data_IF_656367916897
#
_entry.id   IF_656367916897
#
_cell.length_a   1.000
_cell.length_b   1.000
_cell.length_c   1.000
_cell.angle_alpha   90.00
_cell.angle_beta   90.00
_cell.angle_gamma   90.00
#
_symmetry.space_group_name_H-M   'P 1'
#
loop_
_entity.id
_entity.type
_entity.pdbx_description
1 polymer ?
#
# COMPACT_ATOMS: atom_id res chain seq x y z
N UNK A 1 33.07 61.34 -36.88
CA UNK A 1 33.53 59.01 -37.46
C UNK A 1 33.03 58.75 -36.02
N UNK A 2 32.01 58.71 -36.34
CA UNK A 2 30.47 57.50 -35.20
C UNK A 2 29.16 57.61 -36.24
N UNK A 3 29.19 56.19 -37.19
CA UNK A 3 28.14 56.00 -38.08
C UNK A 3 28.22 54.82 -38.84
N UNK A 4 29.00 53.68 -38.38
CA UNK A 4 28.83 52.38 -38.76
C UNK A 4 28.91 51.00 -37.85
N UNK A 5 27.53 50.95 -37.26
CA UNK A 5 27.64 49.15 -36.26
C UNK A 5 26.12 49.54 -36.01
N UNK A 6 25.43 49.46 -36.92
CA UNK A 6 24.17 49.52 -36.35
C UNK A 6 22.90 48.78 -37.45
N UNK A 7 23.71 47.91 -38.55
CA UNK A 7 22.84 46.94 -39.61
C UNK A 7 22.96 45.66 -39.11
N UNK A 8 23.36 45.19 -38.11
CA UNK A 8 24.14 43.71 -38.68
C UNK A 8 23.56 43.02 -37.18
N UNK A 9 22.59 43.82 -36.62
CA UNK A 9 21.97 42.61 -35.42
C UNK A 9 20.79 42.33 -35.86
N UNK A 10 20.17 42.50 -36.81
CA UNK A 10 18.83 42.25 -37.22
C UNK A 10 18.55 41.14 -38.23
N UNK A 11 19.49 40.57 -39.04
CA UNK A 11 18.98 39.47 -39.23
C UNK A 11 19.39 38.01 -39.32
N UNK A 12 19.58 37.91 -37.36
CA UNK A 12 19.57 36.15 -36.75
C UNK A 12 18.17 36.38 -36.32
N UNK A 13 17.40 37.41 -36.11
CA UNK A 13 16.17 36.62 -35.26
C UNK A 13 14.91 36.29 -36.26
N UNK A 14 15.51 36.44 -37.66
CA UNK A 14 14.47 35.63 -38.44
C UNK A 14 14.66 34.27 -39.16
N UNK A 15 15.94 33.83 -39.01
CA UNK A 15 16.38 32.55 -39.00
C UNK A 15 15.73 31.81 -38.06
N UNK A 16 15.31 31.83 -37.00
CA UNK A 16 14.98 30.98 -35.67
C UNK A 16 13.89 30.70 -35.50
N UNK A 17 13.13 31.30 -36.76
CA UNK A 17 11.50 31.38 -36.53
C UNK A 17 10.89 30.55 -37.30
N UNK A 18 11.95 29.90 -38.20
CA UNK A 18 11.23 28.44 -39.74
C UNK A 18 11.62 27.31 -38.90
N UNK A 19 11.95 26.68 -38.00
CA UNK A 19 12.54 25.25 -37.35
C UNK A 19 11.78 25.13 -36.25
N UNK A 20 10.78 25.56 -36.38
CA UNK A 20 9.40 24.46 -35.12
C UNK A 20 7.92 24.22 -35.63
N UNK A 21 8.10 23.98 -37.09
CA UNK A 21 6.93 23.69 -37.56
C UNK A 21 7.29 21.92 -38.25
N UNK A 22 7.97 21.58 -38.01
CA UNK A 22 8.11 19.57 -38.69
C UNK A 22 8.77 19.03 -37.05
N UNK A 23 7.68 18.73 -36.64
CA UNK A 23 7.64 17.26 -35.97
C UNK A 23 5.84 17.41 -35.59
N UNK A 24 5.08 17.04 -35.93
CA UNK A 24 4.01 16.14 -35.50
C UNK A 24 3.29 15.52 -36.82
N UNK A 25 4.02 14.50 -37.01
CA UNK A 25 3.83 13.40 -37.57
C UNK A 25 3.22 12.32 -36.44
N UNK A 26 1.87 12.47 -36.05
CA UNK A 26 1.34 11.62 -34.74
C UNK A 26 0.95 10.64 -35.51
N UNK A 27 1.53 9.31 -35.68
CA UNK A 27 1.40 8.11 -36.18
C UNK A 27 0.43 7.40 -35.43
N UNK A 28 -1.15 8.14 -36.47
CA UNK A 28 -2.48 7.13 -35.90
C UNK A 28 -2.34 6.31 -35.63
N UNK A 29 -1.70 5.74 -34.45
CA UNK A 29 -2.11 4.54 -33.80
C UNK A 29 -3.33 3.70 -34.04
N UNK A 30 -3.49 3.03 -35.20
CA UNK A 30 -4.46 2.10 -35.57
C UNK A 30 -5.26 1.17 -33.99
N UNK A 31 -5.87 1.72 -33.65
CA UNK A 31 -6.56 0.90 -32.60
C UNK A 31 -6.87 -0.67 -33.27
N UNK A 32 -6.16 -1.57 -32.58
CA UNK A 32 -6.87 -2.55 -32.87
C UNK A 32 -8.14 -2.66 -33.07
N UNK A 33 -9.09 -3.48 -33.95
CA UNK A 33 -10.54 -3.53 -33.74
C UNK A 33 -10.81 -3.96 -32.36
N UNK A 34 -11.47 -3.71 -31.13
CA UNK A 34 -11.86 -4.19 -30.14
C UNK A 34 -12.17 -5.73 -30.91
N UNK A 35 -11.63 -6.86 -30.53
CA UNK A 35 -12.69 -7.90 -30.41
C UNK A 35 -14.11 -7.62 -29.76
N UNK A 36 -14.85 -8.30 -30.42
CA UNK A 36 -16.52 -8.11 -29.26
C UNK A 36 -16.45 -9.29 -29.21
N UNK A 37 -16.54 -8.99 -27.48
CA UNK A 37 -16.63 -10.43 -26.62
C UNK A 37 -17.72 -10.90 -26.60
N UNK A 38 -17.92 -12.34 -26.46
CA UNK A 38 -18.62 -13.45 -26.92
C UNK A 38 -19.82 -13.59 -26.02
N UNK A 39 -19.86 -13.01 -24.43
CA UNK A 39 -20.01 -13.23 -23.35
C UNK A 39 -20.15 -12.11 -22.59
N UNK A 40 -21.31 -11.53 -21.68
CA UNK A 40 -21.00 -10.54 -20.76
C UNK A 40 -21.32 -10.78 -19.45
N UNK A 41 -20.68 -10.26 -18.12
CA UNK A 41 -20.75 -10.53 -17.15
C UNK A 41 -22.04 -9.77 -16.49
N UNK A 42 -23.18 -10.17 -16.37
CA UNK A 42 -24.68 -9.60 -15.63
C UNK A 42 -24.73 -9.08 -14.28
N UNK A 43 -23.69 -9.92 -13.82
CA UNK A 43 -23.55 -9.86 -12.09
C UNK A 43 -21.93 -10.61 -11.43
N UNK A 44 -21.54 -9.86 -10.79
CA UNK A 44 -21.83 -8.71 -9.84
C UNK A 44 -21.30 -7.40 -11.01
N UNK A 45 -21.71 -6.17 -10.94
CA UNK A 45 -21.37 -4.87 -11.51
C UNK A 45 -20.31 -4.42 -10.82
N UNK A 46 -18.94 -4.13 -11.51
CA UNK A 46 -17.58 -3.58 -11.58
C UNK A 46 -18.00 -2.71 -9.70
N UNK A 47 -17.11 -3.02 -9.28
CA UNK A 47 -17.32 -1.87 -7.73
C UNK A 47 -18.64 -1.87 -7.08
N UNK A 48 -19.22 -2.91 -6.93
CA UNK A 48 -20.73 -3.03 -6.63
C UNK A 48 -19.87 -3.56 -4.90
N UNK A 49 -21.22 -3.06 -3.81
CA UNK A 49 -20.82 -3.37 -2.28
C UNK A 49 -21.52 -3.93 -2.27
N UNK A 50 -21.42 -4.63 -1.10
CA UNK A 50 -22.10 -6.15 -0.60
C UNK A 50 -21.54 -5.95 1.02
N UNK A 51 -22.19 -6.97 1.93
CA UNK A 51 -22.38 -6.92 3.26
C UNK A 51 -21.91 -7.86 3.10
N UNK A 52 -21.67 -8.76 4.51
CA UNK A 52 -20.95 -9.69 5.18
C UNK A 52 -21.62 -10.67 4.89
N UNK A 53 -22.96 -10.67 4.95
CA UNK A 53 -24.02 -11.35 5.52
C UNK A 53 -24.70 -11.91 3.78
N UNK A 54 -24.17 -11.16 2.96
CA UNK A 54 -24.94 -11.47 1.65
C UNK A 54 -24.34 -12.73 0.62
N UNK A 55 -25.17 -12.24 -0.58
CA UNK A 55 -24.90 -13.49 -1.15
C UNK A 55 -24.48 -12.56 -2.77
N UNK A 56 -23.31 -13.03 -3.19
CA UNK A 56 -22.52 -12.52 -4.43
C UNK A 56 -23.10 -13.55 -5.78
N UNK A 57 -24.19 -13.17 -6.27
CA UNK A 57 -24.32 -13.95 -7.70
C UNK A 57 -23.04 -13.54 -8.69
N UNK A 58 -22.52 -15.00 -9.48
CA UNK A 58 -21.78 -14.41 -10.23
C UNK A 58 -22.53 -14.91 -11.72
N UNK A 59 -23.15 -13.85 -12.54
CA UNK A 59 -23.51 -14.46 -14.04
C UNK A 59 -23.54 -14.18 -15.12
N UNK A 60 -23.32 -15.20 -15.93
CA UNK A 60 -22.33 -14.70 -17.26
C UNK A 60 -23.88 -15.25 -18.30
N UNK A 61 -24.11 -14.29 -19.29
CA UNK A 61 -24.90 -14.75 -20.62
C UNK A 61 -24.20 -14.51 -22.24
N UNK A 62 -24.26 -15.32 -22.71
CA UNK A 62 -23.98 -14.97 -24.03
C UNK A 62 -24.35 -13.55 -24.89
N UNK A 63 -23.29 -12.73 -25.73
CA UNK A 63 -23.61 -11.78 -26.62
C UNK A 63 -24.80 -11.90 -27.73
N UNK A 64 -25.19 -11.35 -28.01
CA UNK A 64 -26.06 -11.54 -29.72
C UNK A 64 -25.66 -12.30 -30.51
N UNK A 65 -24.05 -11.93 -30.47
CA UNK A 65 -23.61 -12.16 -31.68
C UNK A 65 -22.49 -13.55 -31.31
N UNK A 66 -22.85 -14.23 -30.48
CA UNK A 66 -21.88 -15.60 -29.88
C UNK A 66 -22.50 -16.95 -30.96
N UNK A 67 -21.73 -17.08 -31.46
CA UNK A 67 -22.05 -18.32 -31.85
C UNK A 67 -21.31 -19.93 -31.37
N UNK A 68 -20.12 -19.25 -30.27
CA UNK A 68 -18.94 -19.74 -29.82
C UNK A 68 -19.84 -21.19 -28.48
N UNK A 69 -19.24 -22.14 -28.79
CA UNK A 69 -20.16 -22.97 -27.45
C UNK A 69 -18.92 -22.92 -26.27
N UNK A 70 -19.74 -22.89 -25.27
CA UNK A 70 -18.60 -22.70 -23.68
C UNK A 70 -18.48 -24.28 -23.19
N UNK A 71 -16.87 -24.30 -23.29
CA UNK A 71 -16.20 -25.63 -22.66
C UNK A 71 -17.10 -25.61 -21.26
N UNK A 72 -16.56 -24.64 -20.22
CA UNK A 72 -16.13 -24.87 -19.03
C UNK A 72 -15.95 -23.15 -18.61
N UNK A 73 -16.60 -22.81 -17.84
CA UNK A 73 -16.49 -21.08 -16.96
C UNK A 73 -15.58 -21.50 -15.56
N UNK A 74 -14.91 -20.86 -15.66
CA UNK A 74 -13.87 -21.22 -14.12
C UNK A 74 -14.25 -19.21 -13.51
N UNK A 75 -14.02 -19.94 -12.25
CA UNK A 75 -14.11 -18.14 -10.92
C UNK A 75 -13.01 -18.60 -10.25
N UNK A 76 -11.82 -17.41 -10.38
CA UNK A 76 -11.10 -16.96 -9.62
C UNK A 76 -10.95 -15.97 -8.43
N UNK A 77 -11.16 -16.23 -7.45
CA UNK A 77 -11.27 -15.34 -6.01
C UNK A 77 -10.01 -15.92 -5.16
N UNK A 78 -9.10 -14.72 -4.95
CA UNK A 78 -7.64 -14.97 -4.44
C UNK A 78 -7.45 -16.36 -4.87
N UNK A 79 -7.27 -17.14 -4.02
CA UNK A 79 -6.66 -18.69 -4.09
C UNK A 79 -7.59 -19.54 -4.38
N UNK A 80 -9.35 -19.36 -4.68
CA UNK A 80 -9.73 -19.91 -4.72
C UNK A 80 -10.17 -20.39 -6.58
N UNK A 81 -10.52 -21.70 -6.95
CA UNK A 81 -11.02 -21.71 -8.06
C UNK A 81 -12.56 -22.53 -8.16
N UNK A 82 -13.12 -22.14 -9.05
CA UNK A 82 -14.78 -22.65 -8.91
C UNK A 82 -14.83 -22.77 -9.98
N UNK A 83 -15.59 -24.17 -10.57
CA UNK A 83 -16.37 -24.32 -11.78
C UNK A 83 -17.51 -23.95 -11.93
N UNK A 84 -18.14 -22.94 -13.24
CA UNK A 84 -19.37 -23.27 -13.15
C UNK A 84 -19.65 -23.17 -14.69
N UNK A 85 -21.17 -23.11 -15.14
CA UNK A 85 -21.97 -22.95 -16.13
C UNK A 85 -22.32 -21.35 -16.70
N UNK A 86 -22.99 -21.12 -15.92
CA UNK A 86 -23.62 -19.16 -16.42
C UNK A 86 -23.91 -18.70 -15.12
N UNK A 87 -23.90 -19.46 -13.96
CA UNK A 87 -24.05 -18.71 -12.11
C UNK A 87 -23.47 -19.14 -11.33
N UNK A 88 -22.89 -18.67 -10.56
CA UNK A 88 -22.84 -19.25 -9.47
C UNK A 88 -22.98 -18.54 -7.86
N UNK A 89 -23.41 -18.64 -7.07
CA UNK A 89 -23.63 -17.96 -5.61
C UNK A 89 -22.62 -18.22 -4.58
N UNK A 90 -22.31 -16.88 -4.41
CA UNK A 90 -20.92 -17.33 -3.29
C UNK A 90 -21.49 -16.46 -1.76
N UNK A 91 -21.14 -16.88 -0.89
CA UNK A 91 -21.79 -16.28 0.17
C UNK A 91 -19.96 -15.56 1.10
N UNK A 92 -20.91 -13.77 1.06
CA UNK A 92 -19.52 -13.39 1.65
C UNK A 92 -18.75 -13.48 2.70
N UNK A 93 -19.39 -14.25 3.93
CA UNK A 93 -18.71 -14.93 4.97
C UNK A 93 -17.46 -15.86 4.93
N UNK A 94 -18.20 -16.49 3.44
CA UNK A 94 -16.88 -17.81 3.46
C UNK A 94 -15.65 -17.73 2.26
N UNK A 95 -16.14 -16.93 1.33
CA UNK A 95 -15.36 -17.04 0.01
C UNK A 95 -14.99 -15.32 -0.06
N UNK A 96 -15.26 -14.46 0.91
CA UNK A 96 -14.16 -13.38 0.34
C UNK A 96 -13.58 -12.53 1.79
N UNK A 97 -12.95 -11.63 1.69
CA UNK A 97 -12.49 -11.18 2.70
C UNK A 97 -13.31 -9.31 2.93
N UNK A 98 -12.83 -8.90 4.36
CA UNK A 98 -13.30 -7.63 4.03
C UNK A 98 -12.56 -6.59 2.91
N UNK A 99 -13.28 -5.48 2.49
CA UNK A 99 -12.46 -4.31 1.34
C UNK A 99 -12.65 -5.04 0.29
N UNK A 100 -11.91 -4.65 -0.68
CA UNK A 100 -11.97 -4.88 -1.87
C UNK A 100 -11.55 -6.25 -2.11
N UNK A 101 -12.10 -6.99 -3.16
CA UNK A 101 -12.17 -8.26 -3.51
C UNK A 101 -12.34 -8.23 -5.49
N UNK A 102 -11.09 -9.21 -6.07
CA UNK A 102 -11.22 -8.92 -7.67
C UNK A 102 -11.61 -10.36 -7.81
N UNK A 103 -13.13 -10.45 -9.04
CA UNK A 103 -13.43 -11.64 -9.02
C UNK A 103 -12.53 -11.85 -10.69
N UNK A 104 -12.63 -13.15 -11.03
CA UNK A 104 -11.43 -13.44 -12.39
C UNK A 104 -12.15 -14.38 -13.07
N UNK A 105 -13.47 -13.68 -14.12
CA UNK A 105 -13.62 -14.83 -15.14
C UNK A 105 -13.23 -15.22 -15.91
N UNK A 106 -12.57 -16.88 -16.16
CA UNK A 106 -12.53 -17.26 -17.42
C UNK A 106 -13.63 -18.25 -18.55
N UNK A 107 -13.64 -18.13 -19.31
CA UNK A 107 -14.31 -18.65 -20.45
C UNK A 107 -13.57 -19.63 -21.62
N UNK A 108 -13.54 -20.58 -21.06
CA UNK A 108 -13.19 -21.68 -22.66
C UNK A 108 -14.30 -22.18 -23.21
N UNK A 109 -13.79 -22.29 -24.41
CA UNK A 109 -14.63 -22.30 -25.87
C UNK A 109 -14.43 -23.68 -26.20
N UNK A 110 -15.05 -24.37 -26.85
CA UNK A 110 -14.64 -25.70 -27.62
C UNK A 110 -13.60 -25.55 -28.98
N UNK A 111 -13.38 -24.25 -29.65
CA UNK A 111 -12.52 -24.12 -30.08
C UNK A 111 -11.14 -23.88 -29.73
N UNK A 112 -11.20 -24.08 -28.11
CA UNK A 112 -9.46 -23.91 -27.24
C UNK A 112 -9.25 -22.30 -27.03
N UNK A 113 -10.57 -21.51 -27.68
CA UNK A 113 -9.93 -20.39 -27.04
C UNK A 113 -10.91 -19.67 -25.78
N UNK A 114 -10.12 -18.77 -25.16
CA UNK A 114 -10.50 -18.19 -23.70
C UNK A 114 -10.62 -16.62 -23.86
N UNK A 115 -11.57 -16.61 -23.02
CA UNK A 115 -11.99 -15.12 -22.52
C UNK A 115 -11.29 -14.83 -20.93
N UNK A 116 -11.23 -13.60 -20.74
CA UNK A 116 -10.96 -13.48 -19.50
C UNK A 116 -11.83 -11.84 -19.07
N UNK A 117 -12.15 -12.14 -18.02
CA UNK A 117 -12.84 -10.90 -17.36
C UNK A 117 -12.52 -10.83 -15.78
N UNK A 118 -12.80 -9.55 -15.63
CA UNK A 118 -12.71 -9.39 -13.94
C UNK A 118 -13.28 -8.19 -13.59
N UNK A 119 -13.74 -8.46 -12.48
CA UNK A 119 -15.05 -7.85 -11.62
C UNK A 119 -13.95 -7.44 -10.16
N UNK A 120 -14.48 -6.07 -9.83
CA UNK A 120 -14.09 -5.72 -8.61
C UNK A 120 -15.09 -5.40 -7.66
N UNK A 121 -14.82 -6.12 -6.35
CA UNK A 121 -16.17 -5.55 -5.26
C UNK A 121 -15.61 -5.77 -4.27
N UNK A 122 -16.58 -4.86 -3.44
CA UNK A 122 -16.15 -4.53 -1.73
C UNK A 122 -17.32 -4.94 -0.93
N UNK A 123 -16.75 -5.75 -0.09
CA UNK A 123 -17.35 -6.18 1.19
C UNK A 123 -17.05 -5.63 2.50
N UNK A 124 -18.14 -5.03 3.17
CA UNK A 124 -18.25 -4.46 4.40
C UNK A 124 -19.05 -5.33 5.45
N UNK A 125 -18.49 -5.34 6.55
CA UNK A 125 -19.22 -5.55 8.19
C UNK A 125 -20.61 -5.15 7.69
N UNK A 126 -21.72 -5.40 8.17
CA UNK A 126 -23.01 -4.98 8.19
C UNK A 126 -23.10 -4.32 9.56
N UNK A 127 -23.07 -4.76 10.35
CA UNK A 127 -22.47 -3.86 11.54
C UNK A 127 -21.60 -2.93 11.65
N UNK A 128 -21.90 -1.85 11.82
CA UNK A 128 -21.07 -0.52 11.59
C UNK A 128 -20.52 -0.63 13.08
N UNK A 129 -18.88 -0.60 13.08
CA UNK A 129 -18.41 -0.13 14.30
C UNK A 129 -19.20 0.53 15.46
N UNK A 130 -18.48 0.79 16.43
CA UNK A 130 -18.68 1.35 17.68
C UNK A 130 -18.23 2.37 17.53
N UNK A 131 -18.38 3.46 17.21
CA UNK A 131 -18.01 5.24 17.52
C UNK A 131 -17.59 5.28 19.33
N UNK A 132 -16.56 5.30 19.32
CA UNK A 132 -16.13 5.79 20.57
C UNK A 132 -15.90 7.12 20.77
N UNK A 133 -16.23 7.94 21.53
CA UNK A 133 -15.74 9.42 22.18
C UNK A 133 -14.14 9.05 22.62
N UNK A 134 -13.54 10.26 22.59
CA UNK A 134 -12.37 10.97 22.76
C UNK A 134 -12.67 11.91 23.73
N UNK A 135 -11.32 12.22 24.53
CA UNK A 135 -10.81 13.54 25.42
C UNK A 135 -9.55 13.72 25.50
N UNK A 136 -9.07 14.82 24.73
CA UNK A 136 -7.78 15.43 24.95
C UNK A 136 -7.34 16.11 26.35
N UNK A 137 -6.24 15.40 26.89
CA UNK A 137 -6.64 15.39 28.51
C UNK A 137 -5.35 16.33 28.42
N UNK A 138 -4.41 16.51 27.55
CA UNK A 138 -2.91 17.07 27.61
C UNK A 138 -2.82 17.18 26.39
N UNK A 139 -2.08 18.48 25.56
CA UNK A 139 -0.83 18.74 24.36
C UNK A 139 -0.01 18.94 24.95
N UNK A 140 0.88 18.08 24.58
CA UNK A 140 2.45 18.17 24.46
C UNK A 140 3.20 18.86 23.55
N UNK A 141 4.10 19.97 23.56
CA UNK A 141 5.15 20.40 22.69
C UNK A 141 5.54 19.04 21.82
N UNK A 142 6.22 19.74 20.47
CA UNK A 142 6.69 18.13 19.60
C UNK A 142 7.81 19.37 18.49
N UNK A 143 8.93 18.86 18.52
CA UNK A 143 9.74 19.45 17.41
C UNK A 143 9.45 19.07 15.86
N UNK A 144 8.66 19.64 14.81
CA UNK A 144 8.13 20.05 14.25
C UNK A 144 9.09 19.09 12.34
N UNK A 145 10.04 18.73 12.88
CA UNK A 145 11.92 18.98 12.46
C UNK A 145 12.14 17.06 12.26
N UNK A 146 11.03 16.49 13.12
CA UNK A 146 11.45 15.02 13.71
C UNK A 146 9.78 14.10 12.66
N UNK A 147 10.27 13.07 12.38
CA UNK A 147 9.77 12.31 11.43
C UNK A 147 9.41 11.43 12.33
N UNK A 148 8.37 11.36 13.05
CA UNK A 148 8.44 10.27 14.03
C UNK A 148 7.70 9.15 13.75
N UNK A 149 8.50 7.71 14.02
CA UNK A 149 7.86 6.01 13.23
C UNK A 149 7.22 6.17 14.56
N UNK A 150 8.09 5.73 15.74
CA UNK A 150 7.30 5.28 16.91
C UNK A 150 7.36 6.08 18.13
N UNK A 151 6.90 5.85 19.13
CA UNK A 151 6.62 7.36 20.36
C UNK A 151 6.28 6.23 21.33
N UNK A 152 6.40 6.19 22.86
CA UNK A 152 6.31 5.03 23.86
C UNK A 152 6.71 6.02 24.75
N UNK A 153 5.40 6.45 25.91
CA UNK A 153 6.16 6.39 27.04
C UNK A 153 6.12 5.30 27.95
N UNK A 154 7.45 4.99 28.59
CA UNK A 154 7.70 4.37 29.96
C UNK A 154 8.12 5.26 31.03
N UNK A 155 6.99 5.15 32.31
CA UNK A 155 7.25 5.69 33.25
C UNK A 155 7.23 7.40 33.13
N UNK A 156 8.70 7.95 33.01
CA UNK A 156 8.77 9.61 32.92
C UNK A 156 9.48 10.46 31.57
N UNK A 157 9.64 8.69 30.56
CA UNK A 157 10.24 9.22 29.59
C UNK A 157 9.69 8.63 28.78
N UNK A 158 9.60 9.65 26.91
CA UNK A 158 9.21 9.44 26.27
C UNK A 158 10.49 8.91 25.62
N UNK A 159 10.32 7.63 24.56
CA UNK A 159 11.18 7.09 23.88
C UNK A 159 10.47 7.57 22.21
N UNK A 160 11.86 7.76 21.28
CA UNK A 160 10.63 8.39 19.84
C UNK A 160 11.87 8.02 19.22
N UNK A 161 11.63 7.09 18.35
CA UNK A 161 12.51 6.80 16.68
C UNK A 161 11.63 8.16 15.57
N UNK A 162 12.58 8.49 14.75
CA UNK A 162 12.34 8.87 13.87
C UNK A 162 13.08 8.56 12.55
N UNK A 163 12.35 8.38 11.40
CA UNK A 163 12.63 7.31 10.40
C UNK A 163 13.18 8.35 9.40
N UNK A 164 13.39 8.24 8.48
CA UNK A 164 14.41 9.05 6.96
C UNK A 164 15.71 8.19 6.84
N UNK A 165 16.61 7.90 5.90
CA UNK A 165 17.21 7.79 5.02
C UNK A 165 18.67 8.46 5.74
N UNK A 166 19.84 8.05 6.52
CA UNK A 166 20.95 9.50 6.85
C UNK A 166 20.57 10.26 7.85
N UNK A 167 19.05 10.17 8.51
CA UNK A 167 18.95 10.93 9.26
C UNK A 167 17.99 10.44 10.48
N UNK A 168 18.09 8.66 10.55
CA UNK A 168 16.96 8.57 11.64
C UNK A 168 18.16 8.31 12.54
N UNK A 169 16.94 8.44 13.73
CA UNK A 169 17.66 8.43 15.21
C UNK A 169 16.78 7.81 16.52
N UNK A 170 16.74 7.44 17.57
CA UNK A 170 16.38 7.11 18.69
C UNK A 170 16.97 7.89 19.65
N UNK A 171 15.55 8.49 20.44
CA UNK A 171 15.60 9.75 21.39
C UNK A 171 15.05 9.29 22.87
N UNK A 172 15.56 9.73 23.80
CA UNK A 172 14.71 9.49 24.81
C UNK A 172 15.36 11.13 25.69
N UNK A 173 13.73 11.69 26.22
CA UNK A 173 13.53 12.30 26.97
C UNK A 173 12.80 12.65 28.34
N UNK A 174 12.33 13.57 29.06
CA UNK A 174 11.57 13.48 30.21
C UNK A 174 10.30 13.88 29.62
N UNK A 175 8.97 13.35 30.22
CA UNK A 175 8.15 13.63 29.54
C UNK A 175 7.16 15.07 30.71
N UNK A 176 7.56 15.54 31.12
CA UNK A 176 7.64 16.98 31.88
C UNK A 176 8.41 18.48 31.53
N UNK A 177 9.33 18.25 31.20
CA UNK A 177 10.04 19.16 30.82
C UNK A 177 10.62 19.17 29.04
N UNK A 178 10.32 17.51 28.44
CA UNK A 178 10.61 17.45 27.36
C UNK A 178 12.38 18.08 26.85
N UNK A 179 13.24 17.67 27.77
CA UNK A 179 14.78 18.10 27.93
C UNK A 179 15.54 16.14 27.33
N UNK A 180 16.06 16.30 26.35
CA UNK A 180 16.40 15.11 25.37
C UNK A 180 17.71 14.88 26.40
N UNK A 181 17.31 13.73 27.37
CA UNK A 181 18.48 13.13 28.14
C UNK A 181 19.08 12.43 27.25
N UNK A 182 19.17 12.10 26.14
CA UNK A 182 19.91 10.72 25.26
C UNK A 182 19.38 10.96 23.60
N UNK A 183 20.31 11.03 22.71
CA UNK A 183 20.01 11.05 21.54
C UNK A 183 21.11 9.87 20.73
N UNK A 184 20.42 8.79 20.16
CA UNK A 184 21.71 8.05 19.00
C UNK A 184 21.07 8.05 17.51
N UNK A 185 21.97 8.59 16.77
CA UNK A 185 21.59 7.84 15.69
C UNK A 185 22.00 6.71 14.74
N UNK A 186 21.20 6.11 14.26
CA UNK A 186 20.72 4.84 13.23
C UNK A 186 21.56 5.21 12.13
N UNK A 187 22.05 3.72 11.34
CA UNK A 187 23.15 3.88 10.47
C UNK A 187 22.64 4.75 9.27
N UNK A 188 22.98 5.08 8.46
CA UNK A 188 22.63 5.86 7.35
C UNK A 188 21.82 4.80 6.34
N UNK A 189 21.78 3.73 6.18
CA UNK A 189 21.39 3.00 4.95
C UNK A 189 20.27 2.62 6.07
N UNK A 190 19.52 2.30 7.17
CA UNK A 190 18.80 2.41 7.87
C UNK A 190 17.59 3.40 7.93
N UNK A 191 16.51 3.35 7.88
CA UNK A 191 15.51 3.68 8.24
C UNK A 191 14.71 3.08 9.02
N UNK A 192 14.22 3.80 10.36
CA UNK A 192 13.84 3.53 11.67
C UNK A 192 12.52 3.81 11.40
N UNK A 193 11.65 3.09 12.60
CA UNK A 193 10.30 2.76 12.13
C UNK A 193 9.90 2.67 13.40
N UNK A 194 9.03 1.48 14.08
CA UNK A 194 8.11 1.13 15.02
C UNK A 194 9.22 0.97 16.25
N UNK A 195 9.00 0.92 17.57
CA UNK A 195 9.76 0.92 18.49
C UNK A 195 8.44 0.67 19.63
N UNK A 196 9.27 -0.84 20.39
CA UNK A 196 8.64 -0.98 21.68
C UNK A 196 9.46 -1.30 22.65
N UNK A 197 8.86 -1.46 24.22
CA UNK A 197 10.12 -1.51 25.26
C UNK A 197 9.14 -3.00 25.89
N UNK A 198 10.24 -4.08 25.70
CA UNK A 198 10.01 -5.36 26.66
C UNK A 198 11.15 -5.41 27.59
N UNK A 199 10.58 -5.69 29.23
CA UNK A 199 11.87 -5.56 30.09
C UNK A 199 12.40 -4.30 30.26
N UNK A 200 13.84 -4.65 30.27
CA UNK A 200 15.02 -3.57 30.06
C UNK A 200 15.13 -3.64 28.34
N UNK A 201 14.90 -3.71 27.72
CA UNK A 201 15.28 -3.76 25.72
C UNK A 201 14.11 -2.71 25.35
N UNK A 202 14.67 -2.42 24.61
CA UNK A 202 13.88 -1.73 23.04
C UNK A 202 14.07 -1.75 22.32
N UNK A 203 12.84 -2.19 21.50
CA UNK A 203 13.12 -3.15 20.27
C UNK A 203 12.83 -1.76 19.00
N UNK A 204 13.57 -1.79 17.74
CA UNK A 204 13.14 -1.30 17.01
C UNK A 204 13.17 -1.50 15.40
N UNK A 205 12.31 -1.76 14.79
CA UNK A 205 12.44 -2.61 13.28
C UNK A 205 12.96 -1.07 12.52
N UNK A 206 13.29 -1.54 11.32
CA UNK A 206 13.83 -0.63 10.07
C UNK A 206 12.46 -1.06 8.99
N UNK A 207 12.53 -0.22 8.11
CA UNK A 207 11.40 -0.08 7.33
C UNK A 207 11.46 -1.41 5.93
N UNK A 208 12.24 -1.22 5.35
CA UNK A 208 13.19 -1.95 4.17
C UNK A 208 13.95 -2.94 4.66
N UNK A 209 15.08 -3.41 5.25
CA UNK A 209 16.18 -3.28 5.43
C UNK A 209 16.26 -4.88 6.14
N UNK A 210 15.11 -5.57 6.46
CA UNK A 210 14.53 -6.45 7.16
C UNK A 210 15.23 -7.11 8.57
N UNK A 211 15.41 -5.88 9.13
CA UNK A 211 16.74 -6.04 10.29
C UNK A 211 15.82 -5.38 11.23
N UNK A 212 15.44 -5.83 12.49
CA UNK A 212 15.38 -5.21 13.52
C UNK A 212 16.26 -5.14 14.84
N UNK A 213 16.61 -3.79 15.27
CA UNK A 213 17.72 -3.46 16.55
C UNK A 213 17.08 -3.52 18.01
N UNK A 214 17.89 -4.35 18.85
CA UNK A 214 17.80 -4.44 20.09
C UNK A 214 18.53 -3.27 21.14
N UNK A 215 18.07 -2.53 21.53
CA UNK A 215 18.91 -1.81 22.39
C UNK A 215 18.83 -1.82 24.08
N UNK A 216 19.16 -1.39 25.13
CA UNK A 216 19.75 -1.36 26.45
C UNK A 216 18.55 -0.02 26.32
N UNK A 217 17.26 0.26 26.96
CA UNK A 217 16.45 1.18 27.25
C UNK A 217 17.34 2.02 28.14
N UNK A 218 17.95 1.94 28.94
CA UNK A 218 18.43 3.05 29.92
C UNK A 218 19.57 3.54 29.37
N UNK A 219 20.63 2.87 28.66
CA UNK A 219 21.49 3.76 28.03
C UNK A 219 21.75 3.96 26.45
N UNK A 220 20.68 3.23 26.04
CA UNK A 220 20.45 3.22 24.55
C UNK A 220 21.57 2.56 23.12
N UNK A 221 21.98 1.61 24.43
CA UNK A 221 23.05 1.28 23.44
C UNK A 221 22.78 -0.26 22.65
N UNK A 222 23.29 -0.35 21.46
CA UNK A 222 22.77 -1.33 20.49
C UNK A 222 23.72 -2.77 21.39
N UNK A 223 22.52 -3.52 21.72
CA UNK A 223 22.80 -4.66 22.12
C UNK A 223 22.98 -6.15 21.38
N UNK A 224 21.90 -6.06 20.34
CA UNK A 224 21.64 -6.96 19.21
C UNK A 224 21.03 -6.40 18.27
N UNK A 225 20.58 -7.65 17.11
CA UNK A 225 19.77 -7.55 16.05
C UNK A 225 19.11 -8.84 15.81
N UNK A 226 17.71 -8.44 15.30
CA UNK A 226 17.28 -9.48 14.61
C UNK A 226 16.82 -9.44 13.30
N UNK A 227 16.14 -10.32 12.54
CA UNK A 227 15.94 -10.66 11.25
C UNK A 227 14.19 -10.71 10.85
N UNK A 228 13.55 -10.54 10.04
CA UNK A 228 12.38 -10.34 9.52
C UNK A 228 12.32 -10.49 7.92
N UNK A 229 11.56 -11.17 7.46
CA UNK A 229 11.08 -11.07 6.40
C UNK A 229 10.29 -10.45 5.45
N UNK A 230 9.99 -9.14 5.55
CA UNK A 230 9.05 -8.45 5.02
C UNK A 230 9.61 -6.61 5.55
N UNK A 231 8.68 -5.68 4.82
CA UNK A 231 8.53 -4.41 5.53
C UNK A 231 8.50 -4.16 6.91
N UNK A 232 9.02 -3.46 8.01
CA UNK A 232 8.82 -3.05 8.95
C UNK A 232 8.21 -1.98 9.66
N UNK A 233 7.38 -2.18 10.00
CA UNK A 233 6.21 -0.53 10.27
C UNK A 233 5.98 -0.52 11.77
N UNK A 234 4.54 -0.55 12.38
CA UNK A 234 4.54 -0.73 13.71
C UNK A 234 4.90 -1.92 14.63
N UNK A 235 5.33 -1.93 16.02
CA UNK A 235 5.45 -2.18 16.69
C UNK A 235 5.12 -2.13 18.31
N UNK A 236 4.40 -3.20 19.24
CA UNK A 236 4.10 -3.33 20.47
C UNK A 236 4.35 -4.19 20.52
N UNK A 237 4.22 -5.01 22.23
CA UNK A 237 4.40 -6.05 22.45
C UNK A 237 2.93 -6.39 23.35
N UNK A 238 3.72 -7.73 23.83
CA UNK A 238 1.85 -8.37 24.99
C UNK A 238 2.59 -8.83 26.10
N UNK A 239 3.78 -8.61 26.43
CA UNK A 239 4.59 -8.58 27.70
C UNK A 239 5.50 -10.40 27.59
N UNK A 240 5.34 -10.99 26.65
CA UNK A 240 6.06 -11.63 25.99
C UNK A 240 6.34 -12.34 24.55
N UNK A 241 5.39 -11.21 23.43
CA UNK A 241 5.74 -11.84 22.39
C UNK A 241 5.88 -10.27 21.48
N UNK A 242 6.85 -9.75 20.85
CA UNK A 242 6.96 -8.55 19.62
C UNK A 242 5.31 -8.69 18.88
N UNK A 243 4.48 -7.57 18.64
CA UNK A 243 4.20 -7.78 17.52
C UNK A 243 4.20 -6.65 16.84
N UNK A 244 4.08 -7.29 15.57
CA UNK A 244 4.95 -6.10 14.31
C UNK A 244 3.44 -6.15 12.92
N UNK A 245 3.25 -4.64 12.64
CA UNK A 245 2.80 -4.32 11.29
C UNK A 245 3.61 -4.87 10.43
N UNK A 246 3.63 -4.76 8.84
CA UNK A 246 4.32 -4.94 7.91
C UNK A 246 3.37 -4.11 6.90
N UNK A 247 2.30 -3.30 6.93
CA UNK A 247 1.72 -3.01 5.74
C UNK A 247 1.13 -3.85 4.99
N UNK A 248 0.39 -5.18 4.97
CA UNK A 248 -0.28 -6.07 4.63
C UNK A 248 -1.48 -5.96 5.51
N UNK A 249 -2.13 -7.05 5.15
CA UNK A 249 -3.57 -7.52 6.20
C UNK A 249 -3.23 -8.30 7.72
N UNK A 250 -1.67 -8.49 7.89
CA UNK A 250 -1.12 -9.89 8.31
C UNK A 250 -0.50 -8.65 9.56
N UNK A 251 -0.43 -9.46 10.99
CA UNK A 251 -0.14 -9.20 12.29
C UNK A 251 0.83 -10.45 12.48
N UNK A 252 2.27 -9.72 12.63
CA UNK A 252 3.09 -11.11 13.18
C UNK A 252 3.53 -11.14 14.62
N UNK A 253 3.65 -12.32 15.09
CA UNK A 253 4.24 -12.34 16.81
C UNK A 253 5.52 -12.72 16.72
N UNK A 254 6.61 -12.05 17.01
CA UNK A 254 7.85 -12.64 17.03
C UNK A 254 8.49 -12.60 18.21
N UNK A 255 9.30 -13.81 18.82
CA UNK A 255 9.79 -14.37 19.97
C UNK A 255 11.05 -13.64 20.04
N UNK A 256 10.92 -12.68 21.38
CA UNK A 256 12.21 -11.35 21.38
C UNK A 256 13.36 -12.52 21.80
#
# INVERSE_FOLDING_TARGET
MLLKNKILKNINIWLSLFLVFQSCNSEVKNKSPRIKSNIKIDSPFSFEIFNDDDTVEVRISKTINNNKKIKKSLLINGNDTLSFTDKIDLYTNQNFIYGKNTLRVFVYYEDESIEKYSRQITIYPKQKPLELGYEIIKILPHDSQIYTQGLILDQNHFYESSGQYGKSFLRKYTSDEFVTSKEIKIASNLFAEGITILEDKLFMLTWKSNKGLVFDKNTLALLDTFEYNTEGWGLTNNERELIMSDGSEKIKFIDP
#
